data_IF_566862320548
#
_entry.id   IF_566862320548
#
_cell.length_a   1.000
_cell.length_b   1.000
_cell.length_c   1.000
_cell.angle_alpha   90.00
_cell.angle_beta   90.00
_cell.angle_gamma   90.00
#
_symmetry.space_group_name_H-M   'P 1'
#
loop_
_entity.id
_entity.type
_entity.pdbx_description
1 polymer ?
#
# COMPACT_ATOMS: atom_id res chain seq x y z
N UNK A 1 15.85 -30.66 2.39
CA UNK A 1 14.18 -30.79 2.52
C UNK A 1 13.52 -29.87 2.33
N UNK A 2 13.91 -28.54 2.66
CA UNK A 2 13.21 -27.17 2.33
C UNK A 2 12.98 -26.99 0.81
N UNK A 3 14.28 -26.97 0.14
CA UNK A 3 13.94 -26.63 -1.25
C UNK A 3 13.39 -27.49 -2.21
N UNK A 4 13.10 -28.77 -1.83
CA UNK A 4 12.31 -29.17 -2.57
C UNK A 4 10.74 -29.12 -2.74
N UNK A 5 10.24 -28.84 -1.24
CA UNK A 5 9.18 -28.00 -1.27
C UNK A 5 8.46 -26.61 -1.81
N UNK A 6 9.97 -26.13 -1.59
CA UNK A 6 9.81 -24.83 -1.96
C UNK A 6 9.71 -24.47 -3.99
N UNK A 7 10.54 -25.69 -4.54
CA UNK A 7 10.45 -25.91 -5.86
C UNK A 7 9.06 -26.30 -6.15
N UNK A 8 8.45 -27.51 -5.69
CA UNK A 8 7.29 -28.13 -5.72
C UNK A 8 5.44 -27.04 -5.87
N UNK A 9 5.54 -26.25 -4.86
CA UNK A 9 4.75 -25.22 -4.34
C UNK A 9 4.94 -24.61 -5.50
N UNK A 10 6.20 -23.80 -6.31
CA UNK A 10 6.04 -22.73 -7.25
C UNK A 10 6.27 -23.61 -8.47
N UNK A 11 6.49 -24.82 -9.14
CA UNK A 11 5.96 -25.23 -10.16
C UNK A 11 4.31 -25.49 -9.98
N UNK A 12 3.42 -25.45 -8.85
CA UNK A 12 2.00 -26.01 -8.90
C UNK A 12 1.66 -24.34 -9.23
N UNK A 13 1.94 -23.71 -8.54
CA UNK A 13 1.87 -21.74 -9.03
C UNK A 13 1.72 -21.82 -11.04
N UNK A 14 2.78 -22.21 -11.36
CA UNK A 14 3.03 -22.01 -12.77
C UNK A 14 1.82 -22.97 -13.22
N UNK A 15 1.44 -23.85 -12.93
CA UNK A 15 0.98 -24.85 -13.77
C UNK A 15 -0.91 -24.11 -13.85
N UNK A 16 -1.22 -23.80 -12.13
CA UNK A 16 -2.77 -23.50 -12.00
C UNK A 16 -3.01 -22.20 -12.83
N UNK A 17 -1.78 -21.31 -13.24
CA UNK A 17 -1.71 -19.55 -13.39
C UNK A 17 -1.34 -20.08 -15.14
N UNK A 18 -0.85 -21.05 -15.63
CA UNK A 18 -0.55 -21.59 -17.15
C UNK A 18 0.71 -20.53 -17.41
N UNK A 19 1.34 -20.15 -16.55
CA UNK A 19 2.69 -19.29 -16.49
C UNK A 19 4.16 -20.23 -16.26
N UNK A 20 5.32 -19.33 -16.64
CA UNK A 20 6.32 -19.66 -16.73
C UNK A 20 7.04 -18.28 -15.97
N UNK A 21 7.66 -18.69 -14.52
CA UNK A 21 8.85 -17.44 -14.41
C UNK A 21 9.92 -17.49 -15.09
N UNK A 22 10.18 -16.22 -15.21
CA UNK A 22 11.99 -16.01 -15.42
C UNK A 22 12.61 -16.34 -14.87
N UNK A 23 13.72 -16.42 -14.87
CA UNK A 23 15.49 -16.89 -13.85
C UNK A 23 15.42 -15.61 -13.19
N UNK A 24 14.98 -14.27 -12.90
CA UNK A 24 14.79 -13.67 -12.34
C UNK A 24 13.41 -13.72 -11.19
N UNK A 25 12.51 -13.85 -11.49
CA UNK A 25 11.15 -14.30 -11.06
C UNK A 25 11.65 -15.04 -9.87
N UNK A 26 12.18 -16.54 -10.19
CA UNK A 26 12.60 -17.64 -9.85
C UNK A 26 13.42 -17.16 -8.67
N UNK A 27 14.69 -16.08 -8.66
CA UNK A 27 15.69 -16.40 -7.81
C UNK A 27 14.99 -15.55 -6.54
N UNK A 28 13.71 -14.30 -7.41
CA UNK A 28 13.06 -13.69 -5.87
C UNK A 28 12.24 -14.86 -5.21
N UNK A 29 11.05 -15.30 -5.90
CA UNK A 29 10.74 -16.79 -5.21
C UNK A 29 11.81 -17.74 -4.17
N UNK A 30 12.64 -17.84 -4.63
CA UNK A 30 14.02 -18.48 -3.71
C UNK A 30 14.53 -17.80 -2.73
N UNK A 31 14.47 -16.33 -3.01
CA UNK A 31 15.36 -15.70 -1.54
C UNK A 31 14.38 -15.60 -0.13
N UNK A 32 15.52 -15.43 0.60
CA UNK A 32 15.09 -15.33 2.23
C UNK A 32 15.38 -14.36 2.59
N UNK A 33 14.49 -13.96 3.45
CA UNK A 33 14.72 -12.62 4.22
C UNK A 33 14.43 -11.08 3.51
N UNK A 34 14.77 -9.81 3.60
CA UNK A 34 14.16 -8.88 2.92
C UNK A 34 14.38 -8.39 1.50
N UNK A 35 13.89 -8.32 0.52
CA UNK A 35 13.37 -7.73 -0.36
C UNK A 35 13.08 -6.75 -0.73
N UNK A 36 13.81 -6.05 -2.07
CA UNK A 36 13.51 -5.09 -2.84
C UNK A 36 13.36 -5.14 -4.10
N UNK A 37 12.22 -5.05 -4.65
CA UNK A 37 11.83 -5.46 -5.89
C UNK A 37 11.45 -4.27 -6.90
N UNK A 38 12.65 -3.98 -8.06
CA UNK A 38 12.12 -2.82 -8.84
C UNK A 38 11.58 -3.08 -9.49
N UNK A 39 10.81 -2.76 -10.57
CA UNK A 39 10.31 -2.88 -12.09
C UNK A 39 9.45 -1.82 -12.70
N UNK A 40 9.34 -1.57 -13.88
CA UNK A 40 8.13 -1.07 -14.76
C UNK A 40 6.39 -1.16 -14.16
N UNK A 41 5.69 -0.36 -14.89
CA UNK A 41 4.52 -0.55 -14.61
C UNK A 41 3.86 -1.68 -15.52
N UNK A 42 3.10 -2.76 -14.73
CA UNK A 42 2.26 -3.35 -15.92
C UNK A 42 3.37 -5.34 -15.64
N UNK A 43 4.74 -4.62 -14.78
CA UNK A 43 5.68 -5.85 -14.98
C UNK A 43 4.98 -7.48 -14.16
N UNK A 44 3.92 -7.27 -13.60
CA UNK A 44 3.78 -8.52 -12.94
C UNK A 44 3.29 -8.57 -11.46
N UNK A 45 4.21 -6.79 -10.81
CA UNK A 45 4.47 -7.17 -9.50
C UNK A 45 3.94 -7.50 -8.09
N UNK A 46 2.57 -7.23 -8.75
CA UNK A 46 1.46 -7.63 -7.62
C UNK A 46 1.09 -9.44 -7.80
N UNK A 47 1.24 -9.48 -8.83
CA UNK A 47 1.40 -11.25 -8.74
C UNK A 47 2.31 -11.63 -8.42
N UNK A 48 3.22 -11.65 -8.83
CA UNK A 48 4.75 -11.98 -8.03
C UNK A 48 4.68 -11.64 -6.42
N UNK A 49 4.37 -10.71 -6.02
CA UNK A 49 4.58 -10.00 -4.07
C UNK A 49 3.53 -11.95 -4.09
N UNK A 50 2.21 -11.75 -4.79
CA UNK A 50 1.23 -12.75 -3.87
C UNK A 50 2.10 -14.26 -4.29
N UNK A 51 2.29 -14.55 -4.68
CA UNK A 51 3.05 -16.08 -5.75
C UNK A 51 4.23 -15.60 -4.69
N UNK A 52 5.20 -15.16 -4.12
CA UNK A 52 6.31 -15.23 -2.93
C UNK A 52 5.75 -15.15 -1.67
N UNK A 53 4.58 -14.75 -1.64
CA UNK A 53 3.66 -14.82 -0.10
C UNK A 53 3.07 -16.48 0.50
N UNK A 54 2.45 -16.68 -1.03
CA UNK A 54 2.28 -18.40 -0.64
C UNK A 54 3.12 -18.85 -0.64
N UNK A 55 4.60 -18.95 -1.49
CA UNK A 55 5.54 -20.19 -1.63
C UNK A 55 5.59 -20.06 0.18
N UNK A 56 5.84 -18.87 0.87
CA UNK A 56 6.67 -18.32 2.29
C UNK A 56 5.91 -18.88 3.14
N UNK A 57 4.58 -19.05 2.71
CA UNK A 57 3.28 -19.60 3.79
C UNK A 57 3.32 -20.82 3.55
N UNK A 58 3.29 -21.54 2.28
CA UNK A 58 3.68 -23.24 2.29
C UNK A 58 4.88 -23.91 2.56
N UNK A 59 5.97 -22.94 2.49
CA UNK A 59 6.82 -23.50 3.30
C UNK A 59 7.04 -23.17 4.80
N UNK A 60 6.08 -22.61 5.46
CA UNK A 60 6.23 -22.90 6.55
C UNK A 60 7.13 -21.42 7.28
N UNK A 61 7.90 -20.43 6.43
CA UNK A 61 9.05 -19.57 6.80
C UNK A 61 7.93 -18.47 7.45
N UNK A 62 6.86 -17.83 7.38
CA UNK A 62 5.99 -16.92 7.81
C UNK A 62 4.63 -17.71 8.53
N UNK A 63 4.22 -17.38 9.58
CA UNK A 63 2.79 -17.71 10.10
C UNK A 63 1.49 -16.44 9.38
N UNK A 64 0.90 -17.09 9.14
CA UNK A 64 -0.23 -16.11 8.24
C UNK A 64 -0.40 -15.06 9.53
N UNK A 65 -0.40 -15.21 10.61
CA UNK A 65 -0.74 -14.28 11.65
C UNK A 65 -0.02 -13.37 12.05
N UNK A 66 1.24 -13.38 10.91
CA UNK A 66 2.58 -12.85 11.01
C UNK A 66 2.46 -11.86 9.94
N UNK A 67 1.68 -11.78 9.11
CA UNK A 67 1.86 -11.32 7.55
C UNK A 67 0.75 -10.00 7.89
N UNK A 68 1.30 -8.84 6.95
CA UNK A 68 0.53 -7.76 7.39
C UNK A 68 1.13 -7.26 5.62
N UNK A 69 -0.13 -6.91 4.54
CA UNK A 69 0.00 -6.59 3.19
C UNK A 69 -0.26 -5.16 3.14
N UNK A 70 0.61 -3.86 3.07
CA UNK A 70 -0.25 -3.06 2.99
C UNK A 70 -0.20 -2.53 1.59
N UNK A 71 -0.51 -1.38 1.17
CA UNK A 71 -0.99 -0.78 -0.40
C UNK A 71 -1.02 0.66 0.06
N UNK A 72 -0.60 1.40 -0.83
CA UNK A 72 -1.04 3.03 -0.60
C UNK A 72 -2.41 3.29 -0.90
N UNK A 73 -3.50 2.35 -1.64
CA UNK A 73 -4.36 2.92 -2.06
C UNK A 73 -5.39 1.57 -1.81
N UNK A 74 -6.72 1.66 -1.03
CA UNK A 74 -7.78 1.02 -0.79
C UNK A 74 -8.18 -0.44 -1.83
N UNK A 75 -7.89 0.17 -3.32
CA UNK A 75 -7.50 -0.51 -5.03
C UNK A 75 -6.58 -1.66 -4.50
N UNK A 76 -5.94 -0.87 -4.26
CA UNK A 76 -4.81 -1.76 -4.56
C UNK A 76 -5.03 -2.58 -3.60
N UNK A 77 -5.31 -2.66 -2.14
CA UNK A 77 -5.49 -3.66 -1.68
C UNK A 77 -6.11 -4.77 -1.58
N UNK A 78 -7.67 -4.05 -2.26
CA UNK A 78 -8.39 -5.16 -2.39
C UNK A 78 -8.06 -5.88 -3.66
N UNK A 79 -7.34 -5.09 -4.76
CA UNK A 79 -6.63 -6.20 -5.81
C UNK A 79 -5.77 -7.26 -5.34
N UNK A 80 -4.75 -6.93 -4.51
CA UNK A 80 -4.05 -7.80 -3.54
C UNK A 80 -4.50 -9.14 -2.85
N UNK A 81 -5.68 -8.48 -2.40
CA UNK A 81 -6.46 -9.90 -1.35
C UNK A 81 -7.11 -10.69 -2.41
N UNK A 82 -7.69 -10.69 -3.58
CA UNK A 82 -8.44 -10.92 -4.31
C UNK A 82 -7.40 -12.04 -5.30
N UNK A 83 -6.43 -11.37 -5.65
CA UNK A 83 -5.09 -12.27 -5.93
C UNK A 83 -4.88 -13.05 -5.40
N UNK A 84 -4.48 -13.00 -4.33
CA UNK A 84 -4.08 -13.96 -3.41
C UNK A 84 -5.37 -14.81 -2.76
N UNK A 85 -6.37 -14.59 -2.70
CA UNK A 85 -7.61 -15.61 -2.62
C UNK A 85 -7.67 -16.56 -3.69
N UNK A 86 -7.71 -16.31 -4.77
CA UNK A 86 -7.97 -16.88 -5.95
C UNK A 86 -6.66 -17.85 -6.39
N UNK A 87 -5.47 -17.52 -5.86
CA UNK A 87 -4.19 -18.27 -6.21
C UNK A 87 -4.57 -19.68 -5.55
N UNK A 88 -4.82 -19.09 -3.85
CA UNK A 88 -5.06 -19.73 -2.67
C UNK A 88 -5.98 -20.82 -3.17
N UNK A 89 -7.22 -20.42 -3.30
CA UNK A 89 -8.42 -21.51 -3.97
C UNK A 89 -7.82 -22.54 -4.68
N UNK A 90 -7.34 -22.26 -6.01
CA UNK A 90 -6.47 -23.02 -7.21
C UNK A 90 -5.53 -23.55 -6.44
N UNK A 91 -4.64 -23.36 -5.71
CA UNK A 91 -3.91 -24.41 -5.11
C UNK A 91 -4.61 -25.23 -3.94
N UNK A 92 -5.66 -25.48 -3.61
CA UNK A 92 -6.39 -25.64 -2.71
C UNK A 92 -5.85 -25.42 -1.11
N UNK A 93 -5.49 -24.19 -1.14
CA UNK A 93 -4.94 -23.64 0.04
C UNK A 93 -6.27 -22.86 0.74
N UNK A 94 -5.98 -23.10 2.31
CA UNK A 94 -6.85 -21.52 3.01
C UNK A 94 -5.95 -20.95 4.16
N UNK A 95 -5.25 -19.61 3.39
CA UNK A 95 -4.80 -19.02 4.99
C UNK A 95 -5.87 -17.50 4.80
N UNK A 96 -5.44 -16.99 6.00
CA UNK A 96 -6.13 -15.95 6.27
C UNK A 96 -4.97 -14.76 6.66
N UNK A 97 -4.29 -13.63 6.01
CA UNK A 97 -3.77 -12.76 6.55
C UNK A 97 -4.29 -11.12 6.40
N UNK A 98 -3.51 -10.31 6.59
CA UNK A 98 -4.22 -9.00 7.19
C UNK A 98 -3.98 -8.22 5.83
N UNK A 99 -4.58 -7.71 4.58
CA UNK A 99 -4.76 -6.68 3.80
C UNK A 99 -5.27 -5.06 4.38
N UNK A 100 -4.39 -4.42 4.16
CA UNK A 100 -4.81 -2.87 4.50
C UNK A 100 -3.90 -2.04 3.60
N UNK A 101 -4.44 -0.55 4.04
CA UNK A 101 -3.80 0.50 3.30
C UNK A 101 -2.47 1.15 4.54
N UNK A 102 -1.98 1.76 3.92
CA UNK A 102 -0.82 2.46 4.98
C UNK A 102 -1.30 3.16 6.28
N UNK A 103 -2.75 4.21 5.63
CA UNK A 103 -3.41 5.16 6.34
C UNK A 103 -4.39 4.22 7.23
N UNK A 104 -4.89 3.08 7.40
CA UNK A 104 -5.70 2.18 7.90
C UNK A 104 -4.70 1.70 8.80
N UNK A 105 -3.34 1.33 8.50
CA UNK A 105 -2.30 0.72 9.88
C UNK A 105 -2.24 1.92 10.64
N UNK A 106 -1.64 2.67 10.49
CA UNK A 106 -1.43 4.15 10.86
C UNK A 106 -2.81 4.11 11.93
N UNK A 107 -3.62 4.76 11.29
CA UNK A 107 -5.05 4.74 12.24
C UNK A 107 -5.41 3.86 13.03
N UNK A 108 -5.00 2.53 13.17
CA UNK A 108 -5.30 1.43 14.26
C UNK A 108 -4.12 2.21 14.88
N UNK A 109 -2.36 2.19 14.82
CA UNK A 109 -1.77 2.13 15.67
C UNK A 109 -1.89 3.10 16.74
N UNK A 110 -2.75 4.61 16.24
CA UNK A 110 -2.83 5.60 16.70
C UNK A 110 -3.74 5.08 18.05
N UNK A 111 -5.05 5.19 17.27
CA UNK A 111 -6.06 4.63 18.32
C UNK A 111 -5.77 3.91 19.66
N UNK A 112 -4.82 2.86 19.60
CA UNK A 112 -3.78 1.81 20.10
C UNK A 112 -2.99 2.56 21.24
N UNK A 113 -2.57 3.75 20.68
CA UNK A 113 -1.67 4.71 21.60
C UNK A 113 -2.54 5.75 22.47
N UNK A 114 -3.98 5.52 22.51
CA UNK A 114 -4.91 5.92 23.00
C UNK A 114 -5.55 7.54 22.16
N UNK A 115 -5.18 7.73 21.01
CA UNK A 115 -5.16 8.61 20.81
C UNK A 115 -6.44 8.81 20.03
N UNK A 116 -7.86 9.82 20.20
CA UNK A 116 -8.76 9.74 19.80
C UNK A 116 -9.17 10.49 18.39
N UNK A 117 -8.92 9.99 17.14
CA UNK A 117 -8.92 10.71 16.08
C UNK A 117 -10.03 10.82 15.15
N UNK A 118 -10.11 11.90 14.77
CA UNK A 118 -11.44 12.05 13.64
C UNK A 118 -11.27 11.79 12.04
N UNK A 119 -11.03 10.89 11.76
CA UNK A 119 -10.52 11.05 10.02
C UNK A 119 -11.36 12.06 9.25
N UNK A 120 -10.68 12.79 8.66
CA UNK A 120 -11.13 14.64 8.46
C UNK A 120 -11.09 13.80 6.49
N UNK A 121 -12.75 13.31 5.78
CA UNK A 121 -12.52 12.98 4.23
C UNK A 121 -12.55 13.95 3.02
N UNK A 122 -12.83 15.22 4.01
CA UNK A 122 -12.50 16.60 3.34
C UNK A 122 -12.13 17.69 3.62
N UNK A 123 -11.23 17.89 3.58
CA UNK A 123 -10.50 19.31 3.90
C UNK A 123 -11.10 20.54 3.50
N UNK A 124 -12.07 20.78 2.39
CA UNK A 124 -12.81 22.02 1.88
C UNK A 124 -13.36 22.79 3.03
N UNK A 125 -14.17 22.51 3.30
CA UNK A 125 -14.87 23.20 4.77
C UNK A 125 -13.74 24.25 5.88
N UNK A 126 -12.52 23.48 6.41
CA UNK A 126 -11.42 23.82 6.82
C UNK A 126 -10.55 24.85 6.48
N UNK A 127 -10.21 24.41 5.13
CA UNK A 127 -9.71 25.39 4.43
C UNK A 127 -10.31 26.48 4.13
N UNK A 128 -11.42 26.72 3.52
CA UNK A 128 -12.45 27.51 3.61
C UNK A 128 -12.52 28.70 5.01
N UNK A 129 -13.17 27.79 6.54
CA UNK A 129 -13.49 28.35 7.33
C UNK A 129 -11.61 29.64 7.37
N UNK A 130 -10.73 28.47 7.16
CA UNK A 130 -9.51 29.46 8.07
C UNK A 130 -8.89 30.27 6.57
N UNK A 131 -9.26 30.61 5.19
CA UNK A 131 -9.02 31.46 4.39
C UNK A 131 -10.14 32.66 5.18
N UNK A 132 -11.55 32.39 5.09
CA UNK A 132 -12.20 33.50 5.67
C UNK A 132 -11.71 34.28 7.22
N UNK A 133 -11.42 33.38 8.04
CA UNK A 133 -11.01 33.63 10.03
C UNK A 133 -9.57 34.58 9.10
N UNK A 134 -8.90 34.68 8.29
CA UNK A 134 -7.85 35.35 8.03
C UNK A 134 -7.88 36.33 6.66
N UNK A 135 -9.49 36.64 6.55
CA UNK A 135 -9.63 37.77 5.70
C UNK A 135 -9.23 37.57 4.11
N UNK A 136 -8.36 36.79 3.45
CA UNK A 136 -7.89 35.84 2.53
C UNK A 136 -8.80 36.58 1.32
N UNK A 137 -10.08 36.01 1.84
CA UNK A 137 -11.41 35.79 0.34
C UNK A 137 -12.91 35.97 1.10
N UNK A 138 -13.25 36.73 0.72
CA UNK A 138 -14.89 36.95 1.02
C UNK A 138 -15.49 36.41 -0.25
N UNK A 139 -15.16 35.61 -1.56
CA UNK A 139 -15.55 35.17 -2.57
C UNK A 139 -14.40 33.97 -2.80
N UNK A 140 -14.51 32.88 -2.24
CA UNK A 140 -13.50 31.90 -2.44
C UNK A 140 -13.88 31.66 -4.05
N UNK A 141 -12.48 31.64 -4.36
CA UNK A 141 -12.16 31.05 -6.01
C UNK A 141 -11.55 29.55 -5.58
N UNK A 142 -12.65 28.93 -6.43
CA UNK A 142 -12.14 27.23 -6.42
C UNK A 142 -10.59 26.90 -6.89
N UNK A 143 -9.96 28.30 -7.23
CA UNK A 143 -8.35 27.97 -7.77
C UNK A 143 -7.70 27.78 -6.62
N UNK A 144 -8.25 28.61 -5.68
CA UNK A 144 -7.43 29.23 -4.70
C UNK A 144 -7.60 27.88 -3.40
N UNK A 145 -8.67 27.36 -2.99
CA UNK A 145 -9.15 26.56 -2.95
C UNK A 145 -8.39 25.09 -3.55
N UNK A 146 -8.08 24.64 -4.24
CA UNK A 146 -7.67 23.72 -4.84
C UNK A 146 -6.05 23.95 -4.55
N UNK A 147 -5.58 24.97 -5.11
CA UNK A 147 -4.08 25.81 -4.54
C UNK A 147 -3.63 25.21 -3.11
N UNK A 148 -4.70 25.92 -2.21
CA UNK A 148 -4.08 25.38 -0.98
C UNK A 148 -4.44 24.00 -0.39
N UNK A 149 -5.18 23.36 -0.74
CA UNK A 149 -5.44 21.64 -0.44
C UNK A 149 -4.32 21.07 -1.49
N UNK A 150 -3.47 21.44 -2.31
CA UNK A 150 -2.42 20.67 -3.05
C UNK A 150 -0.67 21.10 -2.55
N UNK A 151 -0.75 22.32 -2.07
CA UNK A 151 0.00 22.94 -0.89
C UNK A 151 0.18 22.16 0.41
N UNK A 152 -0.78 21.75 1.46
CA UNK A 152 -1.22 21.20 2.43
C UNK A 152 -0.68 20.10 1.90
N UNK A 153 -0.97 18.98 0.96
CA UNK A 153 -0.96 17.68 0.58
C UNK A 153 0.20 17.72 0.47
N UNK A 154 1.04 18.72 -0.57
CA UNK A 154 2.51 18.62 -0.59
C UNK A 154 2.98 18.88 0.54
N UNK A 155 3.29 19.54 1.51
CA UNK A 155 4.46 19.49 2.79
C UNK A 155 3.82 18.33 3.60
N UNK A 156 2.46 17.88 3.78
CA UNK A 156 2.73 16.29 4.40
C UNK A 156 3.14 15.49 3.74
N UNK A 157 3.42 15.10 2.23
CA UNK A 157 3.67 13.91 1.66
C UNK A 157 5.47 14.81 1.83
N UNK A 158 5.72 15.74 1.81
CA UNK A 158 7.34 16.17 1.67
C UNK A 158 8.37 15.78 2.85
N UNK A 159 7.43 16.44 4.40
CA UNK A 159 7.76 16.65 5.77
C UNK A 159 8.48 17.71 5.80
N UNK A 160 8.65 18.80 4.34
CA UNK A 160 9.19 20.49 4.68
C UNK A 160 8.53 21.20 5.84
N UNK A 161 9.57 21.69 6.64
CA UNK A 161 8.90 22.89 7.33
C UNK A 161 8.73 23.70 7.02
N UNK A 162 7.97 24.51 7.54
CA UNK A 162 7.01 26.07 7.72
C UNK A 162 7.70 27.18 6.52
N UNK A 163 8.80 26.85 6.86
CA UNK A 163 9.70 27.88 6.06
C UNK A 163 9.74 28.21 4.59
N UNK A 164 9.00 27.05 4.08
CA UNK A 164 8.71 27.73 2.45
C UNK A 164 7.08 28.83 2.32
N UNK A 165 6.25 28.57 3.01
CA UNK A 165 5.04 28.71 3.21
C UNK A 165 5.30 30.13 2.95
N UNK A 166 6.55 31.36 3.65
CA UNK A 166 6.93 32.40 3.81
C UNK A 166 7.66 32.67 2.10
N UNK A 167 7.76 31.73 0.99
CA UNK A 167 8.31 31.96 0.04
C UNK A 167 7.28 32.07 -1.15
N UNK A 168 5.99 31.14 -0.82
CA UNK A 168 4.78 31.50 -1.65
C UNK A 168 4.31 32.92 -1.88
N UNK A 169 5.28 33.84 -2.63
CA UNK A 169 3.90 34.80 -2.71
C UNK A 169 2.84 34.97 -3.60
N UNK A 170 2.10 34.50 -2.83
CA UNK A 170 0.28 34.81 -3.32
C UNK A 170 -0.01 35.63 -3.38
N UNK A 171 0.08 36.46 -4.46
CA UNK A 171 -0.11 37.56 -4.89
C UNK A 171 -0.28 38.24 -6.39
#
# INVERSE_FOLDING_TARGET
TGGKVREEIIKRIEKVNNIKFSDEQLDILNSSGGLRIISGAGAGKTSLLVSLLVVRLYCNEIAPNKVLCCTFSKAGSSEMKSKFKSLCDKLGLSYSIDFRTLHSMYYDILRELGYNLNIVSDITKYVRRALKDNGICNKIDLDLEEYVKNLISYQINTATPDKDLESCNVF
#
